data_IF_636467240509
#
_entry.id   IF_636467240509
#
_cell.length_a   1.000
_cell.length_b   1.000
_cell.length_c   1.000
_cell.angle_alpha   90.00
_cell.angle_beta   90.00
_cell.angle_gamma   90.00
#
_symmetry.space_group_name_H-M   'P 1'
#
loop_
_entity.id
_entity.type
_entity.pdbx_description
1 polymer ?
#
# COMPACT_ATOMS: atom_id res chain seq x y z
N UNK A 1 10.39 -0.36 20.25
CA UNK A 1 10.66 -0.11 19.11
C UNK A 1 10.71 -0.57 18.05
N UNK A 2 9.60 -1.24 17.20
CA UNK A 2 9.09 -2.46 16.44
C UNK A 2 9.80 -1.66 15.12
N UNK A 3 10.55 -2.24 14.81
CA UNK A 3 11.16 -2.17 13.42
C UNK A 3 10.93 -2.73 12.35
N UNK A 4 10.12 -1.64 11.33
CA UNK A 4 9.43 -2.17 10.40
C UNK A 4 10.19 -2.10 9.32
N UNK A 5 9.72 -3.86 8.86
CA UNK A 5 11.02 -3.63 7.28
C UNK A 5 9.78 -3.46 6.31
N UNK A 6 10.34 -2.11 5.69
CA UNK A 6 9.40 -1.44 4.67
C UNK A 6 10.41 -2.50 2.87
N UNK A 7 9.51 -2.32 2.36
CA UNK A 7 9.04 -2.87 0.96
C UNK A 7 8.52 -1.95 -0.31
N UNK A 8 9.10 -1.23 -0.96
CA UNK A 8 9.31 0.05 -1.67
C UNK A 8 8.64 -0.81 -2.85
N UNK A 9 7.10 -0.43 -3.86
CA UNK A 9 6.80 -0.92 -4.79
C UNK A 9 7.70 -0.60 -6.11
N UNK A 10 8.42 -1.53 -6.99
CA UNK A 10 9.20 -1.44 -8.07
C UNK A 10 8.84 0.16 -9.14
N UNK A 11 7.48 0.32 -9.21
CA UNK A 11 7.14 1.08 -9.87
C UNK A 11 6.91 2.70 -9.46
N UNK A 12 7.41 3.10 -8.11
CA UNK A 12 8.37 3.72 -7.29
C UNK A 12 9.07 4.75 -8.05
N UNK A 13 8.98 5.76 -9.14
CA UNK A 13 9.67 6.31 -10.74
C UNK A 13 8.74 6.59 -11.37
N UNK A 14 7.46 5.68 -11.45
CA UNK A 14 6.48 6.10 -12.24
C UNK A 14 5.37 7.31 -12.08
N UNK A 15 5.39 8.42 -12.31
CA UNK A 15 4.86 9.53 -11.46
C UNK A 15 4.36 9.29 -10.16
N UNK A 16 3.22 9.49 -9.71
CA UNK A 16 2.77 9.31 -8.47
C UNK A 16 2.64 7.82 -7.76
N UNK A 17 3.00 6.77 -8.46
CA UNK A 17 2.89 5.52 -8.41
C UNK A 17 3.43 4.38 -7.38
N UNK A 18 4.25 6.24 -6.09
CA UNK A 18 4.91 5.13 -5.19
C UNK A 18 3.97 4.77 -3.76
N UNK A 19 4.61 3.49 -3.84
CA UNK A 19 3.88 2.32 -2.34
C UNK A 19 4.95 2.02 -1.80
N UNK A 20 4.77 2.00 -0.49
CA UNK A 20 5.66 1.19 0.69
C UNK A 20 4.73 0.70 1.32
N UNK A 21 4.98 -1.40 1.53
CA UNK A 21 4.25 -1.96 2.36
C UNK A 21 5.31 -2.09 3.78
N UNK A 22 4.79 -2.70 5.02
CA UNK A 22 5.57 -3.39 5.34
C UNK A 22 4.57 -4.10 6.43
N UNK A 23 5.05 -5.82 7.00
CA UNK A 23 4.19 -6.23 7.90
C UNK A 23 4.78 -6.46 9.62
N UNK A 24 4.00 -5.85 10.43
CA UNK A 24 4.45 -6.18 11.55
C UNK A 24 4.24 -7.89 12.21
N UNK A 25 5.28 -8.26 13.01
CA UNK A 25 5.28 -9.71 13.96
C UNK A 25 3.78 -10.12 14.24
N UNK A 26 3.01 -8.52 14.75
CA UNK A 26 1.52 -8.59 15.30
C UNK A 26 0.50 -8.84 14.42
N UNK A 27 0.74 -9.18 12.82
CA UNK A 27 -0.29 -9.12 11.91
C UNK A 27 -0.41 -7.89 11.53
N UNK A 28 -0.56 -6.51 11.96
CA UNK A 28 -0.24 -5.62 11.07
C UNK A 28 0.04 -4.81 10.00
N UNK A 29 -0.80 -4.59 8.49
CA UNK A 29 -0.12 -4.47 7.51
C UNK A 29 -0.03 -2.78 7.51
N UNK A 30 1.44 -1.98 7.44
CA UNK A 30 1.38 -0.50 6.96
C UNK A 30 1.87 0.04 6.19
N UNK A 31 0.98 0.72 5.14
CA UNK A 31 0.67 1.02 3.82
C UNK A 31 1.20 2.64 3.77
N UNK A 32 2.23 3.18 3.15
CA UNK A 32 2.10 4.78 2.94
C UNK A 32 2.72 4.96 1.41
N UNK A 33 2.05 6.10 1.04
CA UNK A 33 3.04 6.52 -0.46
C UNK A 33 3.79 7.53 -0.62
N UNK A 34 4.48 7.73 0.34
CA UNK A 34 5.40 8.50 0.66
C UNK A 34 6.82 7.76 1.46
N UNK A 35 7.81 8.28 1.07
CA UNK A 35 9.14 7.64 1.53
C UNK A 35 9.64 8.31 2.99
N UNK A 36 8.43 9.40 3.55
CA UNK A 36 8.70 9.91 4.72
C UNK A 36 8.13 9.26 5.60
N UNK A 37 8.50 8.59 6.80
CA UNK A 37 8.01 7.63 7.89
C UNK A 37 7.05 8.81 9.00
N UNK A 38 7.02 9.93 8.40
CA UNK A 38 6.65 10.61 9.60
C UNK A 38 5.08 11.71 9.22
N UNK A 39 5.03 11.22 7.71
CA UNK A 39 3.65 11.05 6.61
C UNK A 39 2.48 10.16 7.59
N UNK A 40 1.47 10.09 6.35
CA UNK A 40 0.20 9.55 6.63
C UNK A 40 0.82 7.77 6.68
N UNK A 41 0.58 7.06 7.37
CA UNK A 41 0.51 5.66 7.72
C UNK A 41 -0.81 4.98 7.54
N UNK A 42 -1.38 4.31 6.83
CA UNK A 42 -2.66 3.59 7.04
C UNK A 42 -2.28 2.11 7.48
N UNK A 43 -2.79 1.77 8.72
CA UNK A 43 -3.01 0.70 9.29
C UNK A 43 -3.96 -0.23 9.00
N UNK A 44 -3.54 -1.40 8.46
CA UNK A 44 -4.84 -2.35 8.15
C UNK A 44 -4.39 -3.74 8.69
N UNK A 45 -5.08 -4.74 8.22
CA UNK A 45 -5.43 -6.40 8.64
C UNK A 45 -5.16 -6.77 7.56
N UNK A 46 -4.71 -7.82 7.17
CA UNK A 46 -4.11 -8.79 6.70
C UNK A 46 -5.18 -9.14 5.37
N UNK A 47 -6.29 -9.48 6.55
CA UNK A 47 -7.57 -9.75 5.58
C UNK A 47 -8.52 -8.42 4.40
N UNK A 48 -8.42 -7.29 5.20
CA UNK A 48 -8.76 -5.83 4.35
C UNK A 48 -7.46 -5.46 3.69
N UNK A 49 -6.36 -5.78 3.54
CA UNK A 49 -5.07 -5.39 2.71
C UNK A 49 -5.21 -6.28 1.22
N UNK A 50 -6.09 -7.70 1.90
CA UNK A 50 -6.36 -8.60 0.76
C UNK A 50 -7.65 -8.26 0.01
N UNK A 51 -8.45 -7.97 0.44
CA UNK A 51 -9.68 -7.31 -0.07
C UNK A 51 -9.19 -5.83 -1.15
N UNK A 52 -8.37 -5.08 -0.75
CA UNK A 52 -8.08 -3.88 -1.14
C UNK A 52 -7.22 -4.19 -2.52
N UNK A 53 -6.63 -5.30 -2.02
CA UNK A 53 -5.92 -5.43 -3.12
C UNK A 53 -6.55 -6.40 -4.44
N UNK A 54 -7.72 -7.16 -4.00
CA UNK A 54 -8.73 -7.42 -4.87
C UNK A 54 -9.71 -6.79 -5.90
N UNK A 55 -10.07 -5.80 -5.41
CA UNK A 55 -10.39 -4.63 -5.51
C UNK A 55 -10.10 -3.75 -6.60
N UNK A 56 -8.60 -3.39 -5.98
CA UNK A 56 -7.72 -2.25 -6.98
C UNK A 56 -7.33 -3.56 -8.66
N UNK A 57 -7.09 -4.73 -8.16
CA UNK A 57 -6.57 -5.34 -9.82
C UNK A 57 -8.19 -6.04 -10.28
N UNK A 58 -9.26 -5.89 -9.56
CA UNK A 58 -10.33 -5.59 -10.49
C UNK A 58 -10.76 -4.39 -10.96
N UNK A 59 -10.52 -4.26 -12.44
CA UNK A 59 -9.87 -3.05 -13.12
C UNK A 59 -11.93 -2.50 -13.42
N UNK A 60 -11.88 -1.62 -12.91
CA UNK A 60 -12.96 -0.95 -12.75
C UNK A 60 -14.09 -1.04 -13.98
N UNK A 61 -15.28 -1.80 -14.29
CA UNK A 61 -15.50 -1.92 -16.04
C UNK A 61 -15.75 -0.12 -16.88
N UNK A 62 -15.60 0.59 -16.12
CA UNK A 62 -16.17 1.89 -16.54
C UNK A 62 -15.07 2.99 -16.36
N UNK A 63 -13.03 3.06 -16.17
CA UNK A 63 -12.61 4.03 -16.21
C UNK A 63 -12.10 3.84 -17.70
N UNK A 64 -13.00 4.12 -18.36
CA UNK A 64 -12.44 4.76 -20.05
C UNK A 64 -13.54 5.30 -20.78
N UNK A 65 -13.92 6.76 -20.37
CA UNK A 65 -14.26 7.56 -21.32
C UNK A 65 -14.82 8.87 -20.95
N UNK A 66 -13.55 9.75 -20.88
CA UNK A 66 -13.22 11.42 -20.83
C UNK A 66 -12.52 12.08 -21.86
#
# INVERSE_FOLDING_TARGET
MTMLMWQKSSYCGEGDSCVHVAATATGTVHLTESSDPTTAILHTTPTAFAALLRTAKARPAGAGTA
#
